data_IF_819533433706
#
_entry.id   IF_819533433706
#
_cell.length_a   1.000
_cell.length_b   1.000
_cell.length_c   1.000
_cell.angle_alpha   90.00
_cell.angle_beta   90.00
_cell.angle_gamma   90.00
#
_symmetry.space_group_name_H-M   'P 1'
#
loop_
_entity.id
_entity.type
_entity.pdbx_description
1 polymer ?
#
# COMPACT_ATOMS: atom_id res chain seq x y z
N UNK A 1 -3.96 15.83 -0.40
CA UNK A 1 -3.60 16.67 -1.55
C UNK A 1 -3.28 18.25 -1.21
N UNK A 2 -4.31 18.50 -0.84
CA UNK A 2 -4.17 20.15 0.07
C UNK A 2 -2.86 20.67 0.68
N UNK A 3 -2.59 19.46 1.91
CA UNK A 3 -1.35 20.16 2.44
C UNK A 3 -0.14 20.18 1.46
N UNK A 4 0.07 18.95 0.64
CA UNK A 4 0.95 19.19 -0.06
C UNK A 4 1.27 19.96 -1.16
N UNK A 5 0.34 20.66 -1.81
CA UNK A 5 0.66 21.72 -2.65
C UNK A 5 1.11 23.04 -1.58
N UNK A 6 0.18 22.98 -0.41
CA UNK A 6 0.75 24.37 0.16
C UNK A 6 2.03 24.02 0.82
N UNK A 7 2.57 22.74 1.31
CA UNK A 7 3.88 22.68 1.46
C UNK A 7 5.03 22.80 0.33
N UNK A 8 4.46 22.62 -0.53
CA UNK A 8 5.26 23.12 -2.22
C UNK A 8 5.52 24.43 -2.20
N UNK A 9 4.59 25.63 -1.73
CA UNK A 9 4.98 26.88 -2.01
C UNK A 9 5.35 27.35 -0.76
N UNK A 10 4.66 26.92 0.58
CA UNK A 10 5.48 27.66 1.89
C UNK A 10 6.93 27.58 2.13
N UNK A 11 7.19 26.20 1.75
CA UNK A 11 8.31 25.83 2.30
C UNK A 11 9.89 26.66 1.66
N UNK A 12 10.59 27.18 2.25
CA UNK A 12 11.80 27.88 2.08
C UNK A 12 12.93 26.65 1.17
N UNK A 13 12.37 26.17 0.06
CA UNK A 13 12.99 25.14 -0.75
C UNK A 13 11.92 25.14 -1.88
N UNK A 14 12.98 24.73 -3.12
CA UNK A 14 12.02 24.89 -4.18
C UNK A 14 13.03 23.23 -4.94
N UNK A 15 12.18 22.40 -4.67
CA UNK A 15 12.69 20.71 -5.03
C UNK A 15 11.37 20.37 -6.10
N UNK A 16 11.85 19.87 -7.26
CA UNK A 16 10.62 19.23 -7.76
C UNK A 16 9.85 18.40 -6.99
N UNK A 17 8.29 18.24 -7.51
CA UNK A 17 7.49 17.13 -6.95
C UNK A 17 6.74 16.44 -7.77
N UNK A 18 7.07 14.96 -7.50
CA UNK A 18 6.12 14.41 -8.84
C UNK A 18 4.60 13.83 -8.11
N UNK A 19 3.64 13.88 -8.35
CA UNK A 19 2.80 13.65 -7.86
C UNK A 19 1.93 12.96 -8.61
N UNK A 20 1.36 11.36 -8.57
CA UNK A 20 0.74 10.44 -9.11
C UNK A 20 -1.01 10.73 -8.80
N UNK A 21 -1.84 11.23 -9.22
CA UNK A 21 -2.95 11.41 -8.80
C UNK A 21 -3.83 10.37 -9.52
N UNK A 22 -4.12 10.41 -8.90
CA UNK A 22 -5.58 8.79 -8.71
C UNK A 22 -6.54 9.11 -9.63
N UNK A 23 -6.97 8.91 -10.85
CA UNK A 23 -8.35 8.93 -11.87
C UNK A 23 -9.62 8.74 -10.93
N UNK A 24 -9.78 7.14 -10.46
CA UNK A 24 -10.92 6.60 -9.77
C UNK A 24 -11.37 7.24 -8.91
N UNK A 25 -9.94 7.77 -7.59
CA UNK A 25 -10.68 8.65 -6.28
C UNK A 25 -11.17 9.87 -6.23
N UNK A 26 -11.19 10.41 -7.78
CA UNK A 26 -11.83 12.02 -7.82
C UNK A 26 -13.48 11.75 -7.69
N UNK A 27 -13.82 11.01 -7.77
CA UNK A 27 -15.46 10.51 -7.42
C UNK A 27 -15.57 9.76 -6.54
N UNK A 28 -14.89 8.98 -5.67
CA UNK A 28 -15.19 8.26 -4.29
C UNK A 28 -15.27 8.91 -3.51
N UNK A 29 -16.49 8.34 -2.60
CA UNK A 29 -17.17 8.95 -1.52
C UNK A 29 -16.23 8.51 -0.35
N UNK A 30 -15.38 7.48 -0.32
CA UNK A 30 -14.11 6.83 0.40
C UNK A 30 -12.99 7.75 0.59
N UNK A 31 -12.85 8.00 -0.40
CA UNK A 31 -11.54 9.34 -0.35
C UNK A 31 -11.92 11.18 -0.14
N UNK A 32 -13.42 11.04 0.39
CA UNK A 32 -13.62 12.49 0.85
C UNK A 32 -12.79 13.03 1.84
N UNK A 33 -12.53 14.17 2.39
CA UNK A 33 -11.70 15.00 3.91
C UNK A 33 -12.63 16.22 4.62
N UNK A 34 -13.21 15.33 5.81
CA UNK A 34 -13.61 16.54 6.11
C UNK A 34 -13.00 18.56 6.24
N UNK A 35 -13.10 19.21 6.66
CA UNK A 35 -12.85 20.36 6.40
C UNK A 35 -11.73 20.33 7.56
N UNK A 36 -12.24 19.67 8.92
CA UNK A 36 -10.55 20.08 9.80
C UNK A 36 -9.61 19.30 9.73
N UNK A 37 -9.98 18.17 8.70
CA UNK A 37 -8.55 17.83 8.30
C UNK A 37 -7.77 18.94 7.62
N UNK A 38 -8.52 19.44 6.89
CA UNK A 38 -7.71 20.78 5.80
C UNK A 38 -7.30 22.28 6.80
N UNK A 39 -8.53 22.38 8.12
CA UNK A 39 -7.77 23.71 8.72
C UNK A 39 -6.84 23.39 9.67
N UNK A 40 -6.42 21.96 10.48
CA UNK A 40 -5.82 21.65 11.33
C UNK A 40 -5.04 20.68 11.35
N UNK A 41 -5.03 19.67 10.41
CA UNK A 41 -4.03 18.42 9.65
C UNK A 41 -2.82 19.73 8.75
N UNK A 42 -2.08 18.61 8.59
CA UNK A 42 -0.79 18.58 7.62
C UNK A 42 -0.67 17.85 6.45
N UNK A 43 0.59 17.71 5.36
CA UNK A 43 0.88 16.23 5.10
C UNK A 43 1.44 15.25 6.13
N UNK A 44 0.40 14.16 5.67
CA UNK A 44 1.07 12.94 6.61
C UNK A 44 2.04 12.07 5.57
N UNK A 45 3.52 11.74 5.42
CA UNK A 45 3.92 10.69 4.96
C UNK A 45 3.77 9.84 4.69
N UNK A 46 2.99 8.96 6.18
CA UNK A 46 2.69 7.97 5.92
C UNK A 46 1.63 8.26 6.83
N UNK A 47 0.29 7.57 6.40
CA UNK A 47 -0.86 7.38 7.48
C UNK A 47 -1.16 5.81 7.96
N UNK A 48 -1.27 6.09 9.20
CA UNK A 48 -1.49 4.90 10.17
C UNK A 48 -2.82 3.91 9.16
N UNK A 49 -3.37 3.20 10.31
CA UNK A 49 -4.17 2.19 10.31
C UNK A 49 -5.67 3.46 10.85
N UNK A 50 -6.69 3.58 9.90
CA UNK A 50 -7.74 4.10 10.20
C UNK A 50 -8.62 3.52 11.56
N UNK A 51 -8.81 2.38 11.16
CA UNK A 51 -9.83 1.39 11.98
C UNK A 51 -9.15 0.96 13.22
N UNK A 52 -10.13 0.59 14.20
CA UNK A 52 -9.66 0.54 15.65
C UNK A 52 -9.39 -1.29 15.80
N UNK A 53 -7.92 -1.63 15.42
CA UNK A 53 -7.56 -2.84 15.94
C UNK A 53 -6.72 -2.81 17.11
N UNK A 54 -6.73 -4.17 17.48
CA UNK A 54 -5.87 -4.76 19.30
C UNK A 54 -4.54 -4.16 18.69
N UNK A 55 -3.79 -3.64 18.51
CA UNK A 55 -2.24 -3.58 18.34
C UNK A 55 -1.14 -4.84 18.86
N UNK A 56 -1.53 -5.56 19.33
CA UNK A 56 -0.99 -6.92 20.35
C UNK A 56 -1.66 -8.03 19.44
N UNK A 57 -2.74 -7.71 18.61
CA UNK A 57 -3.33 -9.19 17.68
C UNK A 57 -3.18 -8.92 16.56
N UNK A 58 -2.40 -7.56 16.03
CA UNK A 58 -1.96 -7.11 14.43
C UNK A 58 -0.69 -8.56 14.52
N UNK A 59 -0.97 -9.82 13.68
CA UNK A 59 0.46 -10.63 12.45
C UNK A 59 1.00 -9.86 11.85
N UNK A 60 0.29 -8.68 10.91
CA UNK A 60 0.99 -8.58 9.81
C UNK A 60 0.64 -6.84 9.67
N UNK A 61 1.46 -6.40 9.12
CA UNK A 61 1.22 -4.99 8.31
C UNK A 61 1.54 -4.70 6.86
N UNK A 62 0.48 -4.24 6.52
CA UNK A 62 0.46 -4.20 4.63
C UNK A 62 0.84 -2.86 4.41
N UNK A 63 1.84 -2.49 3.88
CA UNK A 63 1.84 -1.22 3.53
C UNK A 63 1.52 -1.41 1.85
N UNK A 64 1.10 -0.28 1.99
CA UNK A 64 0.95 -0.12 -0.10
C UNK A 64 0.84 2.10 -0.33
N UNK A 65 0.72 2.22 -1.30
CA UNK A 65 0.57 3.91 -1.49
C UNK A 65 -0.84 4.25 -2.74
N UNK A 66 -1.40 4.76 -2.74
CA UNK A 66 -2.24 5.04 -3.47
C UNK A 66 -4.12 4.33 -3.25
N UNK A 67 -4.30 4.33 -4.67
CA UNK A 67 -5.70 3.60 -4.77
C UNK A 67 -5.96 2.55 -3.97
N UNK A 68 -5.17 1.54 -4.29
CA UNK A 68 -5.03 -0.14 -3.84
C UNK A 68 -5.05 -0.02 -2.29
N UNK A 69 -5.23 0.70 -1.51
CA UNK A 69 -5.60 1.08 -0.09
C UNK A 69 -7.21 1.24 -0.07
N UNK A 70 -7.75 1.55 -0.73
CA UNK A 70 -9.46 1.46 -0.57
C UNK A 70 -9.67 0.08 -1.06
N UNK A 71 -9.56 -0.27 -1.84
CA UNK A 71 -9.84 -2.20 -2.13
C UNK A 71 -9.17 -2.70 -1.19
N UNK A 72 -7.94 -2.64 -0.49
CA UNK A 72 -7.53 -3.24 0.41
C UNK A 72 -8.81 -3.66 1.90
N UNK A 73 -8.55 -2.13 2.02
CA UNK A 73 -9.59 -1.79 3.57
C UNK A 73 -11.17 -2.48 3.00
N UNK A 74 -11.86 -2.48 1.69
CA UNK A 74 -12.97 -2.73 1.70
C UNK A 74 -13.00 -4.64 1.42
N UNK A 75 -11.54 -5.13 1.09
CA UNK A 75 -11.52 -6.35 1.13
C UNK A 75 -11.48 -6.82 2.37
N UNK A 76 -10.69 -6.15 3.62
CA UNK A 76 -10.38 -6.84 4.93
C UNK A 76 -11.57 -6.61 5.54
N UNK A 77 -12.65 -5.16 5.32
CA UNK A 77 -14.25 -5.30 5.92
C UNK A 77 -15.14 -6.18 6.08
N UNK A 78 -14.41 -6.96 4.24
CA UNK A 78 -15.69 -7.66 4.05
C UNK A 78 -15.41 -9.17 4.44
N UNK A 79 -14.01 -9.67 4.78
CA UNK A 79 -13.54 -10.88 5.28
C UNK A 79 -13.69 -10.33 6.91
N UNK A 80 -13.44 -9.79 7.41
CA UNK A 80 -13.44 -9.49 8.85
C UNK A 80 -12.25 -9.96 9.26
N UNK A 81 -11.13 -9.18 8.83
CA UNK A 81 -9.68 -9.65 8.90
C UNK A 81 -9.61 -8.48 10.22
N UNK A 82 -9.10 -8.76 11.60
CA UNK A 82 -8.59 -7.61 12.47
C UNK A 82 -7.24 -7.74 12.94
N UNK A 83 -6.60 -8.97 12.32
CA UNK A 83 -5.47 -8.95 12.91
C UNK A 83 -4.25 -8.54 11.49
N UNK A 84 -4.75 -7.82 10.67
CA UNK A 84 -3.80 -7.41 9.44
C UNK A 84 -4.02 -5.43 9.72
N UNK A 85 -2.92 -5.02 9.87
CA UNK A 85 -3.19 -3.27 9.67
C UNK A 85 -2.69 -3.22 8.13
N UNK A 86 -3.05 -2.13 7.71
CA UNK A 86 -2.89 -1.27 6.50
C UNK A 86 -2.54 0.05 6.63
N UNK A 87 -1.32 0.04 6.15
CA UNK A 87 -0.47 1.68 6.19
C UNK A 87 -0.30 2.06 4.87
N UNK A 88 -1.04 3.40 4.67
CA UNK A 88 -0.17 4.13 3.43
C UNK A 88 0.70 4.99 3.38
N UNK A 89 1.41 4.97 2.81
CA UNK A 89 2.64 5.57 2.06
C UNK A 89 2.58 6.77 1.38
N UNK A 90 2.15 7.91 1.86
CA UNK A 90 1.80 9.00 0.81
C UNK A 90 3.19 9.45 0.23
N UNK A 91 4.40 9.85 0.42
CA UNK A 91 5.82 10.03 0.13
C UNK A 91 6.77 8.93 0.08
N UNK A 92 6.89 8.29 -0.91
CA UNK A 92 7.77 7.52 -1.77
C UNK A 92 9.25 8.02 -1.32
N UNK A 93 9.24 9.64 -2.09
CA UNK A 93 10.89 10.04 -1.74
C UNK A 93 10.39 11.71 -0.86
N UNK A 94 11.64 12.19 -0.62
CA UNK A 94 12.30 11.24 0.19
C UNK A 94 11.95 10.41 1.29
N UNK A 95 12.09 9.01 1.52
CA UNK A 95 11.45 8.01 2.24
C UNK A 95 11.66 8.65 3.66
N UNK A 96 10.31 8.57 4.11
CA UNK A 96 9.62 9.02 5.75
C UNK A 96 10.16 8.17 6.45
N UNK A 97 11.34 8.26 7.21
CA UNK A 97 11.97 7.13 8.08
C UNK A 97 11.28 6.99 9.66
N UNK A 98 11.07 8.28 10.14
CA UNK A 98 10.28 7.88 11.36
C UNK A 98 8.71 8.06 11.37
N UNK A 99 8.20 8.48 10.35
CA UNK A 99 6.87 8.26 10.24
C UNK A 99 6.65 6.35 10.01
N UNK A 100 7.53 6.32 9.19
CA UNK A 100 7.43 4.42 8.82
C UNK A 100 7.70 4.10 10.36
N UNK A 101 8.59 3.94 11.02
CA UNK A 101 9.27 3.59 12.13
C UNK A 101 7.97 3.37 13.25
N UNK A 102 7.34 4.64 12.72
CA UNK A 102 6.42 5.01 14.52
C UNK A 102 5.08 4.16 13.77
N UNK A 103 5.12 4.10 12.31
CA UNK A 103 3.74 2.44 12.46
C UNK A 103 4.61 0.82 12.62
N UNK A 104 5.74 0.88 12.44
CA UNK A 104 6.14 -0.65 12.70
C UNK A 104 6.01 -0.61 14.44
N UNK A 105 6.07 0.34 14.85
CA UNK A 105 6.51 0.27 16.50
C UNK A 105 4.71 -0.20 17.20
N UNK A 106 3.86 0.78 16.82
CA UNK A 106 2.79 0.58 16.52
C UNK A 106 2.40 -0.61 16.96
N UNK A 107 2.37 -1.99 16.66
CA UNK A 107 1.92 -3.29 16.26
C UNK A 107 3.28 -4.42 16.59
N UNK A 108 3.46 -4.12 18.28
CA UNK A 108 4.27 -5.26 18.64
C UNK A 108 4.79 -6.47 17.92
N UNK A 109 3.09 -7.06 17.90
CA UNK A 109 3.28 -8.26 18.01
C UNK A 109 3.71 -8.53 16.22
N UNK A 110 3.57 -7.90 15.40
CA UNK A 110 3.67 -8.27 14.25
C UNK A 110 4.97 -8.82 13.15
N UNK A 111 4.79 -10.04 12.98
CA UNK A 111 6.03 -10.86 12.57
C UNK A 111 6.13 -10.26 10.83
N UNK A 112 5.29 -9.85 10.17
CA UNK A 112 5.40 -9.94 8.89
C UNK A 112 4.61 -8.33 8.30
N UNK A 113 5.54 -7.55 7.38
CA UNK A 113 5.79 -6.63 6.88
C UNK A 113 5.13 -6.73 5.34
N UNK A 114 3.82 -6.68 4.06
CA UNK A 114 4.05 -6.44 2.85
C UNK A 114 3.68 -5.74 2.26
N UNK A 115 4.62 -5.61 1.37
CA UNK A 115 4.45 -4.37 0.35
C UNK A 115 3.25 -4.93 -0.72
N UNK A 116 2.38 -4.04 -0.80
CA UNK A 116 0.85 -3.92 -1.56
C UNK A 116 1.01 -2.91 -3.10
N UNK A 117 0.88 -3.20 -4.04
CA UNK A 117 1.25 -2.50 -5.36
C UNK A 117 0.50 -3.17 -6.40
N UNK A 118 -0.43 -2.31 -7.02
CA UNK A 118 -1.00 -2.92 -8.69
C UNK A 118 -0.59 -3.01 -10.09
N UNK A 119 0.94 -2.42 -9.14
CA UNK A 119 1.61 -2.08 -10.68
C UNK A 119 2.65 -3.50 -11.01
N UNK A 120 2.99 -3.92 -11.94
CA UNK A 120 3.97 -4.72 -12.10
C UNK A 120 4.96 -4.85 -11.21
N UNK A 121 5.72 -5.98 -10.61
CA UNK A 121 6.58 -6.41 -9.90
C UNK A 121 7.76 -5.76 -10.15
N UNK A 122 8.51 -5.64 -11.68
CA UNK A 122 9.22 -4.38 -12.47
C UNK A 122 9.06 -3.45 -12.16
N UNK A 123 7.93 -2.71 -11.95
CA UNK A 123 7.13 -0.75 -12.20
C UNK A 123 7.00 -0.97 -10.69
N UNK A 124 6.48 0.52 -10.41
CA UNK A 124 5.91 0.90 -9.25
C UNK A 124 7.12 1.35 -8.55
N UNK A 125 7.12 1.23 -7.22
CA UNK A 125 7.80 1.29 -6.13
C UNK A 125 8.65 0.29 -5.38
N UNK A 126 8.29 -0.71 -5.88
CA UNK A 126 8.80 -2.05 -5.09
C UNK A 126 9.92 -2.24 -5.18
N UNK A 127 10.91 -2.06 -6.26
CA UNK A 127 12.07 -2.46 -6.21
C UNK A 127 12.97 -1.36 -5.71
N UNK A 128 12.63 0.06 -5.77
CA UNK A 128 12.95 1.39 -5.23
C UNK A 128 12.92 1.21 -3.86
N UNK A 129 11.86 0.70 -3.06
CA UNK A 129 10.83 0.82 -1.52
C UNK A 129 11.61 -0.19 -0.75
N UNK A 130 11.88 -1.53 -1.18
CA UNK A 130 12.36 -2.59 -0.25
C UNK A 130 13.21 -2.43 0.92
N UNK A 131 14.85 -1.59 0.16
CA UNK A 131 15.62 -0.96 1.09
C UNK A 131 14.99 -0.47 2.19
N UNK A 132 14.38 0.23 1.90
CA UNK A 132 13.74 0.72 3.08
C UNK A 132 13.20 0.37 3.69
N UNK A 133 12.07 -0.42 3.50
CA UNK A 133 11.16 -1.39 4.21
C UNK A 133 11.85 -2.24 4.89
N UNK A 134 12.90 -3.19 4.32
CA UNK A 134 13.72 -3.78 5.13
C UNK A 134 14.76 -3.52 6.35
N UNK A 135 15.28 -1.97 5.94
CA UNK A 135 16.01 -1.33 7.35
C UNK A 135 15.30 -1.07 8.67
N UNK A 136 14.05 -1.35 8.71
CA UNK A 136 13.02 -0.84 9.44
C UNK A 136 12.47 -2.17 10.06
N UNK A 137 12.40 -3.23 9.31
CA UNK A 137 11.62 -4.31 9.92
C UNK A 137 12.99 -4.43 11.57
N UNK A 138 11.59 -5.24 12.29
CA UNK A 138 12.27 -5.36 14.01
C UNK A 138 13.06 -7.27 13.52
N UNK A 139 13.74 -7.81 14.56
CA UNK A 139 14.65 -9.18 13.81
C UNK A 139 13.49 -10.02 14.60
N UNK A 140 13.88 -10.80 13.53
CA UNK A 140 12.94 -12.45 13.19
C UNK A 140 11.33 -11.55 12.22
N UNK A 141 11.01 -10.39 11.84
CA UNK A 141 10.32 -9.75 11.10
C UNK A 141 10.38 -10.42 9.22
N UNK A 142 9.19 -10.60 8.59
CA UNK A 142 9.69 -10.74 7.61
C UNK A 142 8.97 -9.92 6.73
N UNK A 143 9.59 -9.73 5.34
CA UNK A 143 9.13 -8.93 4.58
C UNK A 143 8.51 -9.45 3.61
N UNK A 144 7.57 -9.55 3.03
CA UNK A 144 7.22 -10.06 1.45
C UNK A 144 6.74 -8.54 0.89
N UNK A 145 5.79 -9.44 -0.20
CA UNK A 145 4.74 -8.55 -1.36
C UNK A 145 3.94 -9.33 -1.39
N UNK A 146 3.26 -8.28 -2.52
CA UNK A 146 1.44 -8.86 -3.51
C UNK A 146 1.54 -7.83 -4.34
N UNK A 147 1.68 -8.13 -5.71
CA UNK A 147 1.74 -7.16 -6.79
C UNK A 147 1.61 -8.09 -7.86
N UNK A 148 1.41 -7.47 -9.32
CA UNK A 148 1.23 -8.01 -10.54
C UNK A 148 2.51 -8.69 -10.84
N UNK A 149 2.59 -9.45 -11.47
CA UNK A 149 3.46 -10.20 -12.43
C UNK A 149 4.56 -8.98 -13.03
N UNK A 150 5.50 -9.34 -13.10
CA UNK A 150 6.50 -8.42 -14.09
C UNK A 150 6.28 -8.62 -15.48
N UNK A 151 6.06 -7.67 -15.89
CA UNK A 151 5.78 -7.42 -17.62
C UNK A 151 6.17 -6.18 -18.16
N UNK A 152 6.44 -6.24 -19.56
CA UNK A 152 7.12 -5.65 -20.06
C UNK A 152 5.77 -4.23 -20.44
N UNK A 153 4.48 -4.81 -20.32
CA UNK A 153 3.54 -3.82 -20.29
C UNK A 153 3.01 -3.13 -18.95
N UNK A 154 2.88 -1.77 -19.07
CA UNK A 154 2.06 -1.37 -17.57
C UNK A 154 0.93 -1.95 -17.44
N UNK A 155 0.18 -2.72 -18.38
CA UNK A 155 -1.36 -3.66 -17.72
C UNK A 155 -1.29 -4.18 -18.99
N UNK A 156 -2.75 -4.89 -18.11
CA UNK A 156 -3.47 -6.01 -19.37
C UNK A 156 -4.54 -5.02 -20.11
N UNK A 157 -4.15 -5.43 -21.39
CA UNK A 157 -5.14 -4.70 -22.27
C UNK A 157 -6.52 -5.25 -22.32
N UNK A 158 -6.99 -6.37 -21.77
CA UNK A 158 -7.97 -6.70 -21.87
C UNK A 158 -8.69 -6.61 -20.23
N UNK A 159 -9.97 -6.25 -20.13
CA UNK A 159 -10.41 -5.99 -18.86
C UNK A 159 -10.61 -7.04 -18.19
N UNK A 160 -10.93 -8.07 -18.57
CA UNK A 160 -10.92 -8.80 -17.55
C UNK A 160 -9.79 -10.00 -17.02
N UNK A 161 -8.83 -9.67 -17.74
CA UNK A 161 -8.15 -9.94 -17.48
C UNK A 161 -6.94 -9.05 -15.94
N UNK A 162 -7.20 -7.59 -16.50
CA UNK A 162 -7.12 -6.80 -15.77
C UNK A 162 -7.67 -7.06 -13.96
N UNK A 163 -9.14 -7.44 -14.35
CA UNK A 163 -9.98 -7.55 -13.50
C UNK A 163 -9.22 -8.70 -12.27
N UNK A 164 -9.33 -10.07 -13.02
CA UNK A 164 -8.81 -11.01 -12.35
C UNK A 164 -7.23 -10.43 -11.48
N UNK A 165 -6.29 -9.84 -12.02
CA UNK A 165 -4.69 -10.03 -12.07
C UNK A 165 -5.15 -8.70 -10.53
N UNK A 166 -6.38 -7.80 -10.68
CA UNK A 166 -6.64 -7.28 -9.28
C UNK A 166 -6.92 -7.80 -8.42
N UNK A 167 -8.04 -8.62 -8.32
CA UNK A 167 -8.38 -9.53 -7.49
C UNK A 167 -7.12 -10.65 -6.78
N UNK A 168 -6.33 -11.16 -7.83
CA UNK A 168 -5.16 -11.51 -7.23
C UNK A 168 -4.27 -10.80 -6.60
N UNK A 169 -4.03 -9.50 -6.85
CA UNK A 169 -3.26 -8.52 -5.86
C UNK A 169 -3.79 -8.67 -4.38
N UNK A 170 -4.89 -8.37 -4.57
CA UNK A 170 -5.46 -8.37 -3.16
C UNK A 170 -5.81 -9.51 -2.57
N UNK A 171 -5.85 -10.87 -3.07
CA UNK A 171 -6.01 -12.21 -2.74
C UNK A 171 -4.24 -12.20 -1.90
N UNK A 172 -3.23 -11.92 -2.45
CA UNK A 172 -1.97 -12.05 -2.35
C UNK A 172 -1.21 -11.26 -0.70
N UNK A 173 -2.03 -10.09 -0.54
CA UNK A 173 -2.02 -9.00 0.71
C UNK A 173 -2.55 -9.79 1.65
N UNK A 174 -3.78 -10.17 1.48
CA UNK A 174 -4.03 -10.91 2.30
C UNK A 174 -4.25 -12.54 2.80
N UNK A 175 -3.25 -12.75 2.23
CA UNK A 175 -3.19 -15.11 1.68
C UNK A 175 -2.69 -15.07 3.17
N UNK A 176 -3.28 -16.31 3.75
CA UNK A 176 -2.75 -16.51 5.10
C UNK A 176 -1.31 -16.85 5.59
N UNK A 177 -0.44 -17.76 4.61
CA UNK A 177 1.06 -18.30 4.99
C UNK A 177 1.35 -17.43 3.52
N UNK A 178 2.53 -16.66 4.13
CA UNK A 178 3.43 -16.11 3.24
C UNK A 178 4.30 -17.19 2.03
N UNK A 179 4.73 -18.29 2.47
CA UNK A 179 5.27 -19.04 1.87
C UNK A 179 4.75 -19.84 1.05
N UNK A 180 3.32 -19.84 0.68
CA UNK A 180 2.64 -19.85 -1.01
C UNK A 180 3.25 -18.37 -1.59
N UNK A 181 4.11 -18.20 -2.66
CA UNK A 181 4.41 -17.54 -3.42
C UNK A 181 3.00 -17.44 -4.43
N UNK A 182 2.33 -16.00 -4.41
CA UNK A 182 1.53 -15.75 -5.36
C UNK A 182 2.13 -15.44 -7.04
N UNK A 183 1.04 -16.52 -7.46
CA UNK A 183 1.73 -17.03 -8.94
C UNK A 183 0.64 -16.49 -9.62
N UNK A 184 0.17 -14.99 -9.70
CA UNK A 184 -0.69 -14.77 -11.04
C UNK A 184 -0.48 -14.76 -12.24
N UNK A 185 -0.69 -16.01 -12.94
CA UNK A 185 -0.08 -16.25 -13.89
C UNK A 185 -0.13 -18.09 -14.39
N UNK A 186 -0.06 -18.67 -13.59
CA UNK A 186 -0.26 -20.39 -13.90
C UNK A 186 -1.82 -20.65 -13.60
N UNK A 187 -2.16 -20.31 -14.83
CA UNK A 187 -3.26 -20.73 -15.40
C UNK A 187 -2.90 -22.16 -16.92
N UNK A 188 -2.65 -23.25 -16.25
CA UNK A 188 -2.45 -24.22 -17.33
C UNK A 188 -3.46 -23.67 -18.46
N UNK A 189 -3.29 -23.10 -19.39
CA UNK A 189 -4.03 -22.92 -20.79
C UNK A 189 -3.40 -24.95 -21.82
N UNK A 190 -3.89 -25.83 -20.56
CA UNK A 190 -4.32 -26.81 -21.51
C UNK A 190 -5.30 -26.63 -22.46
N UNK A 191 -5.43 -25.93 -23.26
CA UNK A 191 -6.69 -26.35 -24.66
C UNK A 191 -6.69 -27.73 -25.30
N UNK A 192 -7.54 -28.33 -25.74
CA UNK A 192 -7.75 -29.62 -25.86
C UNK A 192 -7.72 -29.51 -27.08
#
# INVERSE_FOLDING_TARGET
>A
MFHLLRRQMLRPIRKPLIVFTPKSLLRSKDAASPIAELTQGRFQPVIAEVETLKANKVRRIIACSGKVYYELLAARRARGISDMAIIRIEQLYPFPHDDFTAQIAAYPSAGELVWCQEEPGNQGAWHRIQHYLLRHLRKGMRLDYALRPSSAAPAAGYLAVHQEQQKAVIEAAFRDDLDIKPNPGAIHHEHP
#
